data_IF_339919261276
#
_entry.id   IF_339919261276
#
_cell.length_a   1.000
_cell.length_b   1.000
_cell.length_c   1.000
_cell.angle_alpha   90.00
_cell.angle_beta   90.00
_cell.angle_gamma   90.00
#
_symmetry.space_group_name_H-M   'P 1'
#
loop_
_entity.id
_entity.type
_entity.pdbx_description
1 polymer ?
#
# COMPACT_ATOMS: atom_id res chain seq x y z
N UNK A 1 53.65 2.77 24.59
CA UNK A 1 52.07 3.61 24.50
C UNK A 1 51.96 3.49 23.17
N UNK A 2 52.82 3.23 22.38
CA UNK A 2 52.39 3.24 21.08
C UNK A 2 51.63 1.87 20.63
N UNK A 3 52.51 0.86 20.65
CA UNK A 3 52.11 -0.72 20.94
C UNK A 3 50.90 -0.66 21.17
N UNK A 4 50.71 -0.53 22.37
CA UNK A 4 49.64 -0.37 23.00
C UNK A 4 47.91 -0.10 22.81
N UNK A 5 48.30 0.80 22.18
CA UNK A 5 47.41 1.98 21.42
C UNK A 5 46.76 0.84 20.12
N UNK A 6 47.76 0.12 19.47
CA UNK A 6 47.58 -0.27 18.45
C UNK A 6 46.76 -1.57 18.66
N UNK A 7 47.53 -2.66 19.55
CA UNK A 7 46.40 -3.41 19.91
C UNK A 7 45.26 -3.56 20.92
N UNK A 8 45.08 -2.61 21.27
CA UNK A 8 43.50 -1.88 21.61
C UNK A 8 42.52 -1.60 20.39
N UNK A 9 43.04 -0.80 19.18
CA UNK A 9 42.54 -0.74 18.18
C UNK A 9 42.13 -1.76 16.81
N UNK A 10 43.07 -2.43 17.50
CA UNK A 10 42.80 -3.58 16.63
C UNK A 10 42.02 -4.86 17.00
N UNK A 11 42.11 -4.98 18.39
CA UNK A 11 40.92 -5.43 18.93
C UNK A 11 39.38 -5.26 19.48
N UNK A 12 39.17 -3.72 19.24
CA UNK A 12 37.85 -3.37 18.77
C UNK A 12 37.56 -3.55 17.34
N UNK A 13 38.36 -3.35 16.36
CA UNK A 13 37.96 -3.76 14.91
C UNK A 13 37.37 -4.79 14.46
N UNK A 14 38.00 -6.03 15.55
CA UNK A 14 38.02 -7.27 15.24
C UNK A 14 36.61 -7.68 15.77
N UNK A 15 36.71 -7.33 16.81
CA UNK A 15 34.76 -7.00 17.85
C UNK A 15 33.82 -6.49 17.33
N UNK A 16 34.13 -5.55 16.56
CA UNK A 16 33.53 -4.96 15.60
C UNK A 16 32.43 -5.77 14.59
N UNK A 17 33.88 -6.05 13.52
CA UNK A 17 33.62 -6.87 12.31
C UNK A 17 32.88 -8.39 12.99
N UNK A 18 33.45 -8.44 14.07
CA UNK A 18 32.61 -10.00 14.24
C UNK A 18 31.25 -10.07 14.68
N UNK A 19 30.77 -8.60 15.44
CA UNK A 19 29.55 -8.48 15.69
C UNK A 19 28.53 -7.80 14.49
N UNK A 20 29.64 -7.59 13.32
CA UNK A 20 28.48 -7.18 12.04
C UNK A 20 28.05 -8.93 11.36
N UNK A 21 29.07 -9.54 11.92
CA UNK A 21 28.83 -10.89 10.71
C UNK A 21 27.69 -11.53 11.25
N UNK A 22 27.32 -11.89 12.74
CA UNK A 22 26.39 -12.44 13.63
C UNK A 22 25.06 -11.87 13.42
N UNK A 23 25.33 -10.57 13.25
CA UNK A 23 23.78 -9.57 12.97
C UNK A 23 23.42 -9.81 11.04
N UNK A 24 24.37 -10.20 10.21
CA UNK A 24 24.13 -10.15 8.86
C UNK A 24 22.88 -11.41 8.45
N UNK A 25 21.84 -11.24 7.82
CA UNK A 25 21.01 -11.71 7.53
C UNK A 25 21.59 -13.49 6.62
N UNK A 26 21.29 -14.40 7.43
CA UNK A 26 21.83 -16.03 6.89
C UNK A 26 21.57 -15.63 6.02
N UNK A 27 22.45 -16.36 5.05
CA UNK A 27 22.32 -17.23 3.81
C UNK A 27 22.67 -18.58 3.52
N UNK A 28 21.44 -19.61 3.38
CA UNK A 28 21.59 -20.69 3.58
C UNK A 28 22.49 -21.31 2.63
N UNK A 29 23.27 -20.60 1.94
CA UNK A 29 24.41 -20.62 0.81
C UNK A 29 24.64 -19.53 0.24
N UNK A 30 26.09 -19.61 0.16
CA UNK A 30 26.84 -18.44 -0.64
C UNK A 30 26.17 -17.84 -2.10
N UNK A 31 25.87 -16.61 -2.49
CA UNK A 31 25.24 -16.54 -3.35
C UNK A 31 23.98 -16.45 -3.47
N UNK A 32 23.22 -17.10 -2.68
CA UNK A 32 21.78 -17.15 -2.17
C UNK A 32 21.26 -15.99 -2.18
N UNK A 33 19.79 -14.75 -2.74
CA UNK A 33 19.55 -13.67 -1.95
C UNK A 33 19.07 -14.25 -0.53
N UNK A 34 18.94 -13.10 0.16
CA UNK A 34 18.28 -13.45 1.59
C UNK A 34 17.12 -12.98 1.53
N UNK A 35 16.11 -13.05 2.42
CA UNK A 35 14.85 -12.92 2.51
C UNK A 35 14.87 -11.12 2.54
N UNK A 36 14.01 -10.85 2.01
CA UNK A 36 13.31 -9.66 1.65
C UNK A 36 12.81 -8.96 2.60
N UNK A 37 12.98 -8.14 3.59
CA UNK A 37 12.56 -7.58 4.48
C UNK A 37 12.38 -5.82 3.89
N UNK A 38 11.09 -5.54 4.20
CA UNK A 38 10.91 -3.79 3.59
C UNK A 38 10.24 -3.50 5.47
N UNK A 39 10.78 -1.92 5.58
CA UNK A 39 10.17 -1.03 6.37
C UNK A 39 9.61 0.10 5.79
N UNK A 40 8.21 -0.02 6.41
CA UNK A 40 7.69 1.43 5.96
C UNK A 40 7.48 2.06 6.42
N UNK A 41 7.38 3.94 7.28
CA UNK A 41 6.99 4.33 7.31
C UNK A 41 6.07 5.81 7.33
N UNK A 42 5.31 6.18 7.45
CA UNK A 42 4.57 7.16 7.10
C UNK A 42 5.19 8.33 7.61
N UNK A 43 5.62 9.83 6.57
CA UNK A 43 6.46 10.98 7.22
C UNK A 43 5.62 11.76 8.26
N UNK A 44 4.06 11.55 8.22
CA UNK A 44 3.38 11.99 8.89
C UNK A 44 2.26 11.57 9.69
N UNK A 45 1.23 12.03 10.64
CA UNK A 45 0.19 11.07 11.23
C UNK A 45 -0.86 11.51 10.17
N UNK A 46 -0.76 12.56 9.14
CA UNK A 46 -1.98 13.01 7.94
C UNK A 46 -2.12 11.62 7.03
N UNK A 47 -0.80 11.53 6.92
CA UNK A 47 -0.50 10.98 5.51
C UNK A 47 -0.63 8.99 5.56
N UNK A 48 -1.46 8.34 4.64
CA UNK A 48 -1.62 7.12 4.55
C UNK A 48 -0.49 6.51 3.00
N UNK A 49 0.78 5.70 3.54
CA UNK A 49 1.48 5.25 2.77
C UNK A 49 0.28 3.48 1.86
N UNK A 50 -0.42 3.50 0.82
CA UNK A 50 -0.85 2.50 0.81
C UNK A 50 0.32 1.03 0.24
N UNK A 51 -0.34 -0.29 0.97
CA UNK A 51 0.58 -1.64 1.50
C UNK A 51 -0.13 -1.98 0.05
N UNK A 52 0.07 -3.00 -0.45
CA UNK A 52 -0.67 -4.04 -1.36
C UNK A 52 -0.12 -5.30 -1.02
N UNK A 53 -0.08 -6.36 -0.09
CA UNK A 53 0.77 -7.59 -0.43
C UNK A 53 0.32 -8.67 -1.20
N UNK A 54 1.15 -8.90 -1.95
CA UNK A 54 0.71 -9.72 -2.94
C UNK A 54 1.55 -11.29 -2.40
N UNK A 55 0.67 -12.61 -2.63
CA UNK A 55 0.65 -13.91 -2.37
C UNK A 55 0.40 -14.71 -3.65
N UNK A 56 1.74 -15.39 -3.80
CA UNK A 56 1.42 -16.26 -5.31
C UNK A 56 0.26 -17.47 -4.83
N UNK A 57 0.42 -17.91 -3.02
CA UNK A 57 0.03 -19.19 -2.34
C UNK A 57 -1.74 -18.61 -2.45
N UNK A 58 -2.44 -18.50 -3.07
CA UNK A 58 -4.47 -18.47 -3.12
C UNK A 58 -4.80 -19.31 -1.79
N UNK A 59 -4.17 -20.35 -1.33
CA UNK A 59 -4.77 -21.13 -0.47
C UNK A 59 -4.14 -21.01 0.85
N UNK A 60 -2.94 -20.21 1.16
CA UNK A 60 -2.59 -19.54 2.47
C UNK A 60 -2.78 -18.81 3.56
N UNK A 61 -3.40 -18.75 4.37
CA UNK A 61 -3.51 -17.31 4.95
C UNK A 61 -2.74 -16.26 5.60
N UNK A 62 -2.22 -15.56 5.07
CA UNK A 62 -0.82 -14.66 5.85
C UNK A 62 -1.38 -14.38 6.90
N UNK A 63 0.01 -15.15 7.64
CA UNK A 63 0.29 -14.56 8.96
C UNK A 63 0.48 -12.81 9.68
N UNK A 64 -0.34 -12.34 10.22
CA UNK A 64 0.00 -11.12 10.54
C UNK A 64 0.33 -10.62 11.74
N UNK A 65 1.22 -9.76 12.43
CA UNK A 65 1.39 -9.28 14.07
C UNK A 65 1.78 -7.98 13.93
N UNK A 66 0.80 -7.25 14.56
CA UNK A 66 0.41 -5.96 14.89
C UNK A 66 1.07 -5.61 16.55
N UNK A 67 1.39 -4.56 16.66
CA UNK A 67 2.78 -4.53 17.97
C UNK A 67 2.00 -3.10 18.16
N UNK A 68 1.75 -2.40 19.06
CA UNK A 68 2.01 -0.84 19.74
C UNK A 68 0.93 0.05 18.95
N UNK A 69 -0.40 -0.15 18.66
CA UNK A 69 -1.62 0.46 18.27
C UNK A 69 -2.39 0.51 19.60
N UNK A 70 -2.30 1.81 20.18
CA UNK A 70 -3.50 2.09 21.30
C UNK A 70 -5.15 1.93 21.40
N UNK A 71 -5.38 1.88 19.98
CA UNK A 71 -6.87 1.50 19.45
C UNK A 71 -7.30 -0.12 18.69
N UNK A 72 -5.87 -0.83 18.72
CA UNK A 72 -6.50 -2.24 18.01
C UNK A 72 -6.59 -3.13 19.33
N UNK A 73 -7.15 -3.51 19.69
CA UNK A 73 -7.69 -4.66 20.79
C UNK A 73 -7.80 -5.55 19.54
N UNK A 74 -7.00 -6.65 19.74
CA UNK A 74 -6.57 -7.62 19.00
C UNK A 74 -7.30 -8.70 20.32
N UNK A 75 -8.35 -8.71 20.15
CA UNK A 75 -9.34 -9.66 21.29
C UNK A 75 -8.67 -11.42 20.44
N UNK A 76 -8.46 -11.92 21.40
CA UNK A 76 -8.10 -13.62 21.05
C UNK A 76 -9.22 -14.03 20.00
N UNK A 77 -8.50 -14.51 19.33
CA UNK A 77 -9.53 -15.21 17.97
C UNK A 77 -10.11 -14.68 16.93
N UNK A 78 -9.85 -13.30 16.86
CA UNK A 78 -10.35 -12.59 16.05
C UNK A 78 -9.40 -13.22 14.19
N UNK A 79 -10.00 -14.02 13.70
CA UNK A 79 -9.74 -14.11 12.48
C UNK A 79 -10.53 -12.64 11.83
N UNK A 80 -9.15 -11.79 11.55
CA UNK A 80 -9.60 -11.04 10.81
C UNK A 80 -9.71 -11.07 9.55
N UNK A 81 -11.39 -10.92 9.22
CA UNK A 81 -11.50 -11.69 7.96
C UNK A 81 -11.74 -10.35 6.83
N UNK A 82 -10.08 -11.15 6.12
CA UNK A 82 -9.74 -9.97 4.89
C UNK A 82 -10.02 -11.18 3.37
N UNK A 83 -11.27 -10.56 3.32
CA UNK A 83 -12.19 -10.97 2.04
C UNK A 83 -11.69 -10.16 0.94
N UNK A 84 -11.23 -11.01 -0.37
CA UNK A 84 -11.41 -10.23 -1.34
C UNK A 84 -12.74 -10.14 -2.03
N UNK A 85 -13.07 -9.06 -1.71
CA UNK A 85 -14.79 -8.78 -1.99
C UNK A 85 -14.26 -8.35 -3.37
N UNK A 86 -14.93 -8.92 -4.60
CA UNK A 86 -15.34 -7.65 -5.45
C UNK A 86 -16.28 -6.93 -5.35
N UNK A 87 -15.72 -5.82 -5.24
CA UNK A 87 -16.51 -4.35 -5.28
C UNK A 87 -17.36 -4.65 -6.65
N UNK A 88 -18.57 -4.65 -5.82
CA UNK A 88 -19.61 -4.32 -6.95
C UNK A 88 -19.83 -2.88 -7.12
N UNK A 89 -20.08 -2.57 -8.25
CA UNK A 89 -19.93 -1.01 -9.07
C UNK A 89 -21.32 -0.72 -9.91
N UNK A 90 -22.34 0.20 -9.11
CA UNK A 90 -23.22 0.65 -10.10
C UNK A 90 -22.56 1.71 -11.12
N UNK A 91 -23.08 1.76 -12.18
CA UNK A 91 -23.53 2.13 -13.28
C UNK A 91 -23.90 3.75 -13.92
N UNK A 92 -24.03 5.04 -14.08
CA UNK A 92 -24.78 5.70 -14.68
C UNK A 92 -24.09 6.15 -15.83
N UNK A 93 -25.08 7.01 -17.11
CA UNK A 93 -24.74 7.66 -17.68
C UNK A 93 -25.48 8.80 -18.02
N UNK A 94 -24.27 10.31 -17.81
CA UNK A 94 -24.71 11.55 -17.68
C UNK A 94 -24.88 12.30 -19.29
N UNK A 95 -25.81 12.93 -19.44
CA UNK A 95 -25.68 13.60 -21.03
C UNK A 95 -25.30 14.78 -20.47
N UNK A 96 -24.14 15.17 -20.98
CA UNK A 96 -23.78 17.16 -21.01
C UNK A 96 -24.69 17.33 -22.61
N UNK A 97 -25.35 18.00 -22.35
CA UNK A 97 -25.40 19.04 -23.74
C UNK A 97 -24.59 20.23 -24.32
N UNK A 98 -24.16 20.19 -25.60
CA UNK A 98 -23.27 21.02 -25.75
C UNK A 98 -23.42 22.48 -25.65
N UNK A 99 -22.24 23.40 -25.34
CA UNK A 99 -22.00 24.84 -24.38
C UNK A 99 -22.66 24.52 -23.10
N UNK A 100 -23.33 23.53 -22.49
CA UNK A 100 -23.27 23.36 -20.86
C UNK A 100 -21.84 23.44 -20.23
N UNK A 101 -22.35 23.88 -19.13
CA UNK A 101 -20.99 23.62 -18.15
C UNK A 101 -21.34 21.88 -17.07
N UNK A 102 -20.05 21.12 -17.63
CA UNK A 102 -19.96 19.65 -16.91
C UNK A 102 -19.85 19.83 -15.80
N UNK A 103 -18.79 20.80 -15.01
CA UNK A 103 -18.93 20.62 -13.48
C UNK A 103 -20.15 21.13 -12.59
N UNK A 104 -21.41 21.83 -13.19
CA UNK A 104 -21.88 22.22 -11.76
C UNK A 104 -23.24 21.23 -12.52
N UNK A 105 -23.09 19.99 -13.47
CA UNK A 105 -23.86 18.91 -13.94
C UNK A 105 -23.59 17.65 -12.92
N UNK A 106 -21.78 17.56 -12.20
CA UNK A 106 -21.51 16.87 -12.00
C UNK A 106 -21.40 16.69 -10.38
N UNK A 107 -21.17 17.82 -9.74
CA UNK A 107 -20.97 18.37 -8.50
C UNK A 107 -22.12 17.55 -7.91
N UNK A 108 -23.51 17.58 -7.86
CA UNK A 108 -24.33 16.92 -7.15
C UNK A 108 -24.00 15.55 -7.19
N UNK A 109 -23.45 14.61 -8.26
CA UNK A 109 -22.89 13.25 -8.20
C UNK A 109 -21.73 13.23 -7.61
N UNK A 110 -20.95 14.09 -7.62
CA UNK A 110 -20.09 13.60 -6.88
C UNK A 110 -20.14 13.61 -5.47
N UNK A 111 -21.10 14.13 -5.22
CA UNK A 111 -21.48 14.07 -3.02
C UNK A 111 -22.33 13.08 -2.92
N UNK A 112 -22.61 12.33 -4.48
CA UNK A 112 -23.33 10.88 -4.12
C UNK A 112 -22.31 9.88 -4.45
N UNK A 113 -21.21 10.09 -4.29
CA UNK A 113 -20.11 8.95 -4.44
C UNK A 113 -19.50 8.92 -6.01
N UNK A 114 -20.10 9.45 -6.98
CA UNK A 114 -19.78 8.92 -8.86
C UNK A 114 -18.68 9.57 -9.05
N UNK A 115 -18.02 9.36 -9.52
CA UNK A 115 -16.45 9.25 -10.18
C UNK A 115 -16.84 8.99 -12.12
N UNK A 116 -16.71 10.10 -12.62
CA UNK A 116 -16.25 9.85 -13.94
C UNK A 116 -15.34 9.19 -14.48
N UNK A 117 -15.34 8.03 -15.11
CA UNK A 117 -15.00 6.94 -16.02
C UNK A 117 -14.34 6.67 -17.27
N UNK A 118 -15.52 7.63 -18.02
CA UNK A 118 -15.50 7.80 -19.56
C UNK A 118 -16.11 8.61 -19.86
N UNK A 119 -15.90 9.41 -21.36
CA UNK A 119 -16.53 10.08 -21.82
C UNK A 119 -16.93 9.80 -23.67
N UNK A 120 -17.79 10.01 -24.43
CA UNK A 120 -18.05 10.04 -26.09
C UNK A 120 -18.31 10.97 -26.03
N UNK A 121 -18.51 11.63 -27.27
CA UNK A 121 -18.95 12.41 -28.26
C UNK A 121 -20.52 12.03 -28.43
N UNK A 122 -21.81 12.55 -28.62
CA UNK A 122 -22.88 11.84 -29.31
C UNK A 122 -23.19 12.26 -30.60
N UNK A 123 -22.91 11.81 -31.41
CA UNK A 123 -23.08 11.92 -32.64
C UNK A 123 -24.32 12.86 -33.35
N UNK A 124 -25.39 13.12 -32.49
CA UNK A 124 -26.55 13.77 -33.43
C UNK A 124 -26.40 14.92 -32.48
N UNK A 125 -25.97 15.42 -31.29
CA UNK A 125 -26.64 17.38 -31.22
C UNK A 125 -24.82 17.40 -30.71
N UNK A 126 -24.17 17.42 -30.84
CA UNK A 126 -22.26 17.66 -29.92
C UNK A 126 -22.34 17.66 -28.86
N UNK A 127 -23.37 17.27 -28.09
CA UNK A 127 -23.30 16.61 -27.01
C UNK A 127 -22.36 16.05 -26.38
N UNK A 128 -22.15 15.55 -24.86
CA UNK A 128 -21.05 14.63 -24.40
C UNK A 128 -21.76 13.29 -23.58
N UNK A 129 -21.46 12.33 -23.82
CA UNK A 129 -22.21 11.11 -22.64
C UNK A 129 -20.94 10.84 -21.66
N UNK A 130 -21.55 11.07 -20.39
CA UNK A 130 -20.15 11.20 -19.24
C UNK A 130 -20.93 9.22 -18.53
N UNK A 131 -19.76 8.56 -18.80
CA UNK A 131 -19.51 6.89 -17.96
C UNK A 131 -19.48 7.42 -16.25
N UNK A 132 -20.23 7.37 -15.39
CA UNK A 132 -19.97 7.48 -14.10
C UNK A 132 -19.76 5.97 -13.64
N UNK A 133 -19.31 5.60 -12.56
CA UNK A 133 -19.22 4.36 -11.60
C UNK A 133 -19.03 5.40 -9.59
N UNK A 134 -19.95 4.07 -9.22
CA UNK A 134 -19.73 4.23 -7.62
C UNK A 134 -19.78 3.08 -7.16
N UNK A 135 -18.80 2.86 -5.96
CA UNK A 135 -19.33 1.58 -4.99
C UNK A 135 -20.85 1.31 -5.09
N UNK A 136 -21.18 -0.04 -5.11
CA UNK A 136 -22.28 -0.14 -3.77
C UNK A 136 -22.42 -0.23 -3.04
#
# INVERSE_FOLDING_TARGET
MRTTLAYLLCGIALLMAGNAMLAAPGQDRPGQPTQARVWIENRGSGQAVPVSIENDSLNTPLRVQVTGSPAVTVGGSIVLPTRVVRQAWEYQVLSVPFGQNPTALLEPLGLQGWEVTGSQLASADGGTLLLLKRPQ
#
